data_IF_572683975453
#
_entry.id   IF_572683975453
#
_cell.length_a   1.000
_cell.length_b   1.000
_cell.length_c   1.000
_cell.angle_alpha   90.00
_cell.angle_beta   90.00
_cell.angle_gamma   90.00
#
_symmetry.space_group_name_H-M   'P 1'
#
loop_
_entity.id
_entity.type
_entity.pdbx_description
1 polymer ?
#
# COMPACT_ATOMS: atom_id res chain seq x y z
N UNK A 1 17.92 3.60 11.54
CA UNK A 1 17.26 3.89 10.52
C UNK A 1 16.64 3.07 9.72
N UNK A 2 15.45 3.54 9.65
CA UNK A 2 14.47 2.13 9.06
C UNK A 2 14.33 2.12 7.80
N UNK A 3 13.66 1.28 6.75
CA UNK A 3 13.66 1.29 5.37
C UNK A 3 12.46 2.37 4.84
N UNK A 4 11.61 2.52 5.57
CA UNK A 4 10.82 3.75 5.20
C UNK A 4 11.62 4.97 5.33
N UNK A 5 12.77 5.68 6.35
CA UNK A 5 13.96 6.83 6.21
C UNK A 5 14.71 6.39 4.81
N UNK A 6 15.18 4.94 4.84
CA UNK A 6 16.32 4.66 3.80
C UNK A 6 15.78 5.82 2.66
N UNK A 7 14.40 4.71 2.52
CA UNK A 7 13.71 5.14 0.80
C UNK A 7 13.30 6.75 0.66
N UNK A 8 13.36 7.79 1.64
CA UNK A 8 13.13 8.88 1.56
C UNK A 8 11.25 9.21 2.32
N UNK A 9 11.00 8.47 2.89
CA UNK A 9 10.06 8.39 3.75
C UNK A 9 8.36 8.55 2.79
N UNK A 10 7.34 8.89 3.54
CA UNK A 10 6.67 9.29 3.11
C UNK A 10 6.19 9.09 0.84
N UNK A 11 6.88 9.89 0.57
CA UNK A 11 6.48 10.87 -0.10
C UNK A 11 7.50 9.68 -1.61
N UNK A 12 8.40 9.31 -1.04
CA UNK A 12 8.38 8.06 -1.84
C UNK A 12 7.91 6.89 -1.70
N UNK A 13 7.30 6.46 -1.36
CA UNK A 13 6.08 5.38 -1.28
C UNK A 13 5.17 6.09 -2.12
N UNK A 14 4.29 6.81 -1.71
CA UNK A 14 3.61 7.39 -2.88
C UNK A 14 3.96 7.70 -3.91
N UNK A 15 5.17 7.68 -4.47
CA UNK A 15 5.52 7.79 -5.86
C UNK A 15 5.52 6.36 -6.69
N UNK A 16 6.09 5.13 -5.46
CA UNK A 16 5.79 3.81 -5.58
C UNK A 16 4.67 3.56 -6.01
N UNK A 17 3.60 4.03 -5.04
CA UNK A 17 2.30 3.28 -5.23
C UNK A 17 1.60 3.99 -6.59
N UNK A 18 1.65 5.46 -6.70
CA UNK A 18 1.31 6.42 -8.30
C UNK A 18 2.21 5.58 -9.46
N UNK A 19 3.10 4.81 -9.44
CA UNK A 19 3.84 4.33 -10.65
C UNK A 19 2.75 3.14 -10.87
N UNK A 20 2.66 2.06 -9.37
CA UNK A 20 2.12 0.76 -9.94
C UNK A 20 0.64 1.05 -10.32
N UNK A 21 -0.21 1.95 -9.48
CA UNK A 21 -1.26 2.57 -10.18
C UNK A 21 -1.97 2.84 -11.35
N UNK A 22 -0.61 3.45 -11.80
CA UNK A 22 -0.13 4.23 -13.38
C UNK A 22 -0.48 2.66 -14.53
N UNK A 23 0.20 1.86 -14.01
CA UNK A 23 0.50 0.70 -14.56
C UNK A 23 -0.89 -0.11 -14.74
N UNK A 24 -1.82 -0.35 -14.15
CA UNK A 24 -3.22 -0.99 -13.25
C UNK A 24 -4.26 0.08 -14.26
N UNK A 25 -4.28 1.35 -14.62
CA UNK A 25 -5.09 1.89 -15.47
C UNK A 25 -4.60 1.69 -16.58
N UNK A 26 -3.74 1.67 -17.20
CA UNK A 26 -3.41 1.27 -18.72
C UNK A 26 -3.34 0.01 -19.10
N UNK A 27 -3.63 -1.04 -18.13
CA UNK A 27 -3.53 -2.73 -18.81
C UNK A 27 -5.59 -2.72 -18.47
N UNK A 28 -5.90 -3.48 -19.97
CA UNK A 28 -6.49 -4.06 -19.86
C UNK A 28 -7.64 -5.15 -18.84
N UNK A 29 -6.52 -5.84 -18.54
CA UNK A 29 -7.03 -6.91 -18.21
C UNK A 29 -7.11 -6.40 -16.51
N UNK A 30 -6.07 -5.77 -16.24
CA UNK A 30 -6.16 -5.37 -14.70
C UNK A 30 -7.07 -3.92 -14.21
N UNK A 31 -7.05 -3.48 -15.27
CA UNK A 31 -8.15 -1.78 -14.72
C UNK A 31 -9.80 -2.44 -14.73
N UNK A 32 -10.33 -3.01 -15.05
CA UNK A 32 -11.90 -3.82 -14.17
C UNK A 32 -11.62 -3.91 -13.24
N UNK A 33 -10.60 -5.07 -12.78
CA UNK A 33 -10.25 -5.26 -11.49
C UNK A 33 -10.71 -4.33 -10.05
N UNK A 34 -10.58 -3.20 -10.79
CA UNK A 34 -10.30 -2.06 -9.61
C UNK A 34 -11.99 -0.84 -9.60
N UNK A 35 -11.75 -0.25 -8.80
CA UNK A 35 -12.78 0.34 -8.69
C UNK A 35 -12.44 1.41 -9.62
N UNK A 36 -13.28 2.70 -10.41
CA UNK A 36 -13.38 3.78 -10.97
C UNK A 36 -12.09 4.60 -10.59
N UNK A 37 -12.59 4.79 -9.58
CA UNK A 37 -11.92 5.83 -8.78
C UNK A 37 -10.43 5.00 -7.58
N UNK A 38 -9.58 5.28 -7.99
CA UNK A 38 -8.29 4.22 -7.20
C UNK A 38 -8.06 4.97 -6.55
N UNK A 39 -8.18 6.56 -5.85
CA UNK A 39 -7.55 7.47 -5.08
C UNK A 39 -7.53 6.35 -3.73
N UNK A 40 -9.20 5.53 -2.95
CA UNK A 40 -9.06 4.97 -1.79
C UNK A 40 -7.70 3.90 -1.74
N UNK A 41 -7.73 3.21 -2.76
CA UNK A 41 -7.02 1.81 -2.73
C UNK A 41 -5.53 2.54 -3.21
N UNK A 42 -4.72 3.39 -3.51
CA UNK A 42 -3.56 4.62 -3.78
C UNK A 42 -3.63 4.32 -1.89
N UNK A 43 -3.91 5.42 -1.34
CA UNK A 43 -4.10 5.54 0.43
C UNK A 43 -3.81 4.14 0.98
N UNK A 44 -4.51 3.48 0.82
CA UNK A 44 -4.81 2.20 1.29
C UNK A 44 -3.33 1.59 1.16
N UNK A 45 -3.01 0.98 0.26
CA UNK A 45 -1.84 0.82 -0.49
C UNK A 45 -0.22 1.17 0.63
N UNK A 46 -0.58 2.80 -0.07
CA UNK A 46 0.40 3.25 0.61
C UNK A 46 0.83 3.47 2.19
N UNK A 47 -0.30 3.54 2.99
CA UNK A 47 -0.09 3.79 4.27
C UNK A 47 0.10 1.54 5.19
N UNK A 48 -0.28 1.00 4.17
CA UNK A 48 0.37 -0.28 4.55
C UNK A 48 1.58 -0.79 4.20
N UNK A 49 2.24 -0.40 3.18
CA UNK A 49 3.29 -0.45 3.11
C UNK A 49 4.39 0.65 3.51
N UNK A 50 4.06 2.16 4.36
CA UNK A 50 4.59 3.02 5.35
C UNK A 50 4.65 2.18 6.81
N UNK A 51 3.91 1.62 6.83
CA UNK A 51 3.71 0.98 7.87
C UNK A 51 4.48 -0.46 8.20
N UNK A 52 4.41 -1.09 7.20
CA UNK A 52 5.13 -2.20 7.12
C UNK A 52 6.69 -2.04 6.73
N UNK A 53 6.95 -1.20 6.18
CA UNK A 53 8.47 -0.90 6.05
C UNK A 53 9.11 0.06 7.62
N UNK A 54 8.35 0.35 8.42
CA UNK A 54 9.00 1.22 9.95
C UNK A 54 8.41 2.56 9.81
N UNK A 55 7.25 3.21 9.18
CA UNK A 55 6.91 4.13 9.19
C UNK A 55 6.20 4.57 10.02
N UNK A 56 5.18 5.52 9.95
CA UNK A 56 3.86 5.51 10.68
C UNK A 56 2.65 4.67 10.68
N UNK A 57 1.98 4.54 12.03
CA UNK A 57 1.48 3.26 11.87
C UNK A 57 -0.10 3.81 11.81
N UNK A 58 -0.31 4.26 11.09
CA UNK A 58 -1.81 4.98 10.43
C UNK A 58 -2.98 3.81 9.73
N UNK A 59 -2.00 2.68 9.28
CA UNK A 59 -3.06 1.46 8.49
C UNK A 59 -3.53 0.88 9.90
N UNK A 60 -2.53 0.94 10.55
CA UNK A 60 -3.03 -0.16 11.83
C UNK A 60 -4.61 0.76 12.63
N UNK A 61 -4.34 1.81 12.78
CA UNK A 61 -5.52 2.46 13.29
C UNK A 61 -6.81 2.49 12.21
N UNK A 62 -6.97 2.16 10.77
CA UNK A 62 -7.85 2.21 10.11
C UNK A 62 -8.24 0.94 9.76
N UNK A 63 -7.24 -0.34 9.65
CA UNK A 63 -7.56 -1.81 9.24
C UNK A 63 -7.08 -2.61 9.68
N UNK A 64 -6.47 -2.44 11.07
CA UNK A 64 -5.39 -3.02 11.70
C UNK A 64 -4.16 -3.30 11.54
N UNK A 65 -3.13 -3.81 12.87
CA UNK A 65 -1.67 -4.59 11.71
C UNK A 65 -1.67 -5.00 11.00
N UNK A 66 -0.66 -4.99 9.87
CA UNK A 66 -0.59 -5.73 8.65
C UNK A 66 -0.18 -7.39 9.34
N UNK A 67 1.13 -7.33 10.57
CA UNK A 67 0.96 -8.83 10.45
C UNK A 67 -0.25 -9.04 11.28
N UNK A 68 -1.51 -8.80 11.48
CA UNK A 68 -2.16 -9.00 12.03
C UNK A 68 -3.93 -9.95 10.69
N UNK A 69 -3.67 -9.31 10.05
CA UNK A 69 -4.19 -9.39 8.85
C UNK A 69 -3.44 -10.39 7.88
N UNK A 70 -2.15 -10.19 8.04
CA UNK A 70 -1.69 -11.57 7.38
C UNK A 70 -2.01 -13.24 8.24
N UNK A 71 -1.48 -13.17 9.43
CA UNK A 71 -2.02 -13.95 10.20
C UNK A 71 -3.76 -14.63 9.74
N UNK A 72 -3.95 -13.57 10.07
CA UNK A 72 -5.72 -14.07 9.52
C UNK A 72 -6.02 -14.91 8.42
N UNK A 73 -5.53 -14.44 7.45
CA UNK A 73 -5.87 -15.27 5.88
C UNK A 73 -4.74 -16.36 6.04
N UNK A 74 -3.32 -16.94 6.97
CA UNK A 74 -2.71 -17.76 6.92
C UNK A 74 -1.65 -17.36 5.52
N UNK A 75 -0.31 -18.73 5.48
CA UNK A 75 1.08 -18.54 5.23
C UNK A 75 0.81 -17.78 3.62
N UNK A 76 -0.75 -18.63 2.99
CA UNK A 76 -0.54 -18.25 1.37
C UNK A 76 -0.97 -17.24 0.80
N UNK A 77 -1.25 -15.91 1.91
CA UNK A 77 -1.90 -14.32 1.52
C UNK A 77 -0.47 -13.95 1.49
#
# INVERSE_FOLDING_TARGET
>A
MTIYEAAGGRAAFERIVDRFYDGIAADAFLRPMYPEDLGESKRTLSLFLIQYFGGPGEYSQERGHPRAFLNRFGPWV
#
